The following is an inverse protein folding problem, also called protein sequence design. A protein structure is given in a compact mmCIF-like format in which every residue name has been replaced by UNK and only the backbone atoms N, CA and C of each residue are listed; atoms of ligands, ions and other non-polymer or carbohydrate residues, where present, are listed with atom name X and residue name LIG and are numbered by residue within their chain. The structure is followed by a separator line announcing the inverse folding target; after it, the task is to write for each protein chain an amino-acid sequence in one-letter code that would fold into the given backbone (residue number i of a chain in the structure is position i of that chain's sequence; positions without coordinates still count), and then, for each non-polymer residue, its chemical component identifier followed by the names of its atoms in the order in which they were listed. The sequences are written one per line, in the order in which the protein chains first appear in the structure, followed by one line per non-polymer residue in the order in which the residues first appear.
data_IF_827166136129
#
_entry.id   IF_827166136129
#
_cell.length_a   1.000
_cell.length_b   1.000
_cell.length_c   1.000
_cell.angle_alpha   90.00
_cell.angle_beta   90.00
_cell.angle_gamma   90.00
#
_symmetry.space_group_name_H-M   'P 1'
#
loop_
_entity.id
_entity.type
_entity.pdbx_description
1 polymer ?
#
# COMPACT_ATOMS: atom_id res chain seq x y z
N UNK A 1 5.31 9.02 -8.88
CA UNK A 1 6.21 8.84 -7.72
C UNK A 1 5.95 7.30 -7.12
N UNK A 2 6.89 6.67 -6.79
CA UNK A 2 7.03 5.59 -6.70
C UNK A 2 6.79 5.64 -4.66
N UNK A 3 5.18 4.54 -4.61
CA UNK A 3 4.52 4.68 -3.34
C UNK A 3 4.87 3.16 -2.59
N UNK A 4 4.70 2.75 -1.51
CA UNK A 4 4.52 1.81 -1.10
C UNK A 4 4.18 1.57 0.40
N UNK A 5 3.38 0.34 0.41
CA UNK A 5 2.63 -0.41 1.78
C UNK A 5 2.61 -1.32 2.46
N UNK A 6 3.54 -1.53 3.95
CA UNK A 6 3.44 -2.44 4.39
C UNK A 6 2.72 -2.76 5.29
N UNK A 7 1.87 -3.95 5.68
CA UNK A 7 0.66 -4.03 5.92
C UNK A 7 1.52 -4.49 7.68
N UNK A 8 0.92 -4.14 8.93
CA UNK A 8 2.13 -4.33 9.85
C UNK A 8 1.20 -5.43 10.51
N UNK A 9 0.16 -6.55 9.91
CA UNK A 9 -0.56 -7.48 10.90
C UNK A 9 0.26 -8.78 9.74
N UNK A 10 0.57 -8.81 8.85
CA UNK A 10 0.94 -9.85 8.03
C UNK A 10 2.47 -9.49 6.77
N UNK A 11 2.95 -10.21 6.37
CA UNK A 11 3.89 -9.90 5.09
C UNK A 11 3.62 -9.08 3.97
N UNK A 12 1.92 -9.10 3.71
CA UNK A 12 1.73 -8.18 2.86
C UNK A 12 2.52 -6.73 2.61
N UNK A 13 2.78 -6.82 1.50
CA UNK A 13 3.57 -5.26 0.65
C UNK A 13 3.25 -5.09 -0.46
N UNK A 14 3.11 -3.88 -0.74
CA UNK A 14 2.39 -3.71 -2.52
C UNK A 14 3.32 -2.07 -2.47
N UNK A 15 3.55 -2.00 -3.82
CA UNK A 15 3.99 -0.84 -4.39
C UNK A 15 4.14 -0.31 -5.47
N UNK A 16 3.66 0.65 -5.91
CA UNK A 16 2.87 0.83 -7.51
C UNK A 16 3.77 2.65 -7.30
N UNK A 17 3.48 2.89 -8.47
CA UNK A 17 4.05 4.67 -9.29
C UNK A 17 2.44 5.48 -9.45
N UNK A 18 1.31 4.47 -9.00
CA UNK A 18 -0.38 4.98 -9.06
C UNK A 18 -0.79 5.24 -7.66
N UNK A 19 -0.97 5.92 -7.04
CA UNK A 19 -1.51 6.38 -6.02
C UNK A 19 -2.63 5.79 -5.63
N UNK A 20 -3.77 6.00 -6.39
CA UNK A 20 -5.04 4.93 -6.11
C UNK A 20 -5.01 3.61 -6.42
N UNK A 21 -3.78 3.05 -7.15
CA UNK A 21 -4.02 1.64 -7.55
C UNK A 21 -3.20 1.18 -5.95
N UNK A 22 -2.58 1.40 -5.69
CA UNK A 22 -2.30 1.47 -4.38
C UNK A 22 -3.03 1.37 -3.01
N UNK A 23 -3.80 2.64 -3.25
CA UNK A 23 -4.95 2.39 -2.51
C UNK A 23 -5.95 1.22 -2.19
N UNK A 24 -6.40 1.24 -3.69
CA UNK A 24 -7.32 0.08 -4.08
C UNK A 24 -6.72 -1.12 -3.92
N UNK A 25 -5.55 -1.65 -3.78
CA UNK A 25 -4.98 -2.78 -3.44
C UNK A 25 -4.47 -3.19 -1.80
N UNK A 26 -4.15 -1.78 -1.31
CA UNK A 26 -4.36 -2.15 0.69
C UNK A 26 -5.57 -2.08 0.70
N UNK A 27 -7.04 -1.79 0.74
CA UNK A 27 -7.92 -1.78 0.89
C UNK A 27 -8.95 -2.99 0.21
N UNK A 28 -8.69 -3.41 -0.74
CA UNK A 28 -8.81 -4.84 -0.80
C UNK A 28 -8.22 -5.68 -0.39
N UNK A 29 -7.01 -5.47 0.29
CA UNK A 29 -6.28 -6.89 1.01
C UNK A 29 -7.00 -6.89 2.39
N UNK A 30 -6.86 -5.62 2.70
CA UNK A 30 -7.58 -5.15 4.48
C UNK A 30 -8.71 -6.36 4.48
N UNK A 31 -9.71 -5.81 3.39
CA UNK A 31 -10.82 -6.35 3.59
C UNK A 31 -11.31 -8.29 3.22
N UNK A 32 -10.45 -8.87 2.36
CA UNK A 32 -10.23 -9.83 2.18
C UNK A 32 -9.68 -10.58 3.07
N UNK A 33 -8.50 -10.16 3.11
CA UNK A 33 -7.77 -11.09 4.29
C UNK A 33 -7.43 -10.35 6.05
N UNK A 34 -8.27 -9.78 6.33
CA UNK A 34 -8.27 -9.28 7.65
C UNK A 34 -10.10 -8.68 8.40
N UNK A 35 -10.58 -9.08 7.25
CA UNK A 35 -12.13 -8.33 7.08
C UNK A 35 -12.50 -6.57 8.13
N UNK A 36 -11.25 -5.91 7.72
CA UNK A 36 -11.10 -4.95 8.24
C UNK A 36 -11.71 -3.97 6.81
N UNK A 37 -12.47 -2.38 6.96
CA UNK A 37 -12.61 -1.20 6.13
C UNK A 37 -11.15 -0.17 6.74
N UNK A 38 -10.66 0.04 5.65
CA UNK A 38 -9.51 1.22 5.92
C UNK A 38 -9.64 2.33 4.92
N UNK A 39 -9.46 3.74 5.40
CA UNK A 39 -9.67 4.54 4.95
C UNK A 39 -8.78 5.05 4.23
N UNK A 40 -9.51 5.65 2.92
CA UNK A 40 -7.97 6.17 1.78
C UNK A 40 -7.07 7.01 2.29
N UNK A 41 -7.09 8.16 3.75
CA UNK A 41 -6.52 8.51 4.28
C UNK A 41 -5.57 7.53 5.32
N UNK A 42 -6.37 7.11 5.38
CA UNK A 42 -5.15 5.93 6.82
C UNK A 42 -3.96 5.31 5.70
N UNK A 43 -4.41 4.63 4.40
CA UNK A 43 -3.06 4.14 3.94
C UNK A 43 -2.48 5.36 3.33
N UNK A 44 -2.91 6.71 2.73
CA UNK A 44 -2.21 7.41 2.84
C UNK A 44 -1.24 8.17 3.78
N UNK A 45 -1.81 7.97 4.86
CA UNK A 45 -0.94 8.39 6.00
C UNK A 45 0.17 7.03 6.51
N UNK A 46 0.04 5.95 6.28
CA UNK A 46 1.22 4.65 6.37
C UNK A 46 1.85 4.31 5.20
N UNK A 47 1.75 4.83 4.14
CA UNK A 47 2.49 4.55 2.90
C UNK A 47 3.91 5.33 3.29
N UNK A 48 4.90 4.26 2.11
CA UNK A 48 6.35 5.45 2.55
C UNK A 48 6.66 5.85 0.81
N UNK A 49 7.76 7.26 0.93
CA UNK A 49 8.48 6.83 -0.66
C UNK A 49 9.38 5.84 -0.49
N UNK A 50 9.21 5.00 -1.71
CA UNK A 50 10.39 3.82 -2.36
C UNK A 50 11.02 4.64 -3.29
N UNK A 51 11.79 5.08 -3.05
CA UNK A 51 13.29 5.86 -4.55
C UNK A 51 12.63 4.66 -5.56
N UNK A 52 12.25 4.73 -6.41
CA UNK A 52 12.78 3.39 -7.78
C UNK A 52 14.02 3.28 -8.08
N UNK A 53 14.58 2.51 -7.06
CA UNK A 53 16.34 1.95 -7.36
C UNK A 53 15.97 1.33 -8.91
N UNK A 54 16.66 2.28 -10.14
CA UNK A 54 17.29 1.33 -11.34
C UNK A 54 18.47 0.90 -10.50
N UNK A 55 18.21 -0.57 -10.69
CA UNK A 55 18.86 -1.56 -10.46
C UNK A 55 20.30 -1.28 -11.72
N UNK A 56 21.63 -0.46 -11.49
CA UNK A 56 22.37 -0.52 -12.50
C UNK A 56 23.06 -1.56 -13.10
#
# INVERSE_FOLDING_TARGET
MVRQFSCGDCAFMVRSDDDDELIEFVKQHADDAHGRRVADDDVRAGWEDAPMEADD
#
